data_IF_261026631537
#
_entry.id   IF_261026631537
#
_cell.length_a   1.000
_cell.length_b   1.000
_cell.length_c   1.000
_cell.angle_alpha   90.00
_cell.angle_beta   90.00
_cell.angle_gamma   90.00
#
_symmetry.space_group_name_H-M   'P 1'
#
loop_
_entity.id
_entity.type
_entity.pdbx_description
1 polymer ?
#
# COMPACT_ATOMS: atom_id res chain seq x y z
N UNK A 1 0.42 -19.90 -3.35
CA UNK A 1 -0.80 -19.02 -3.49
C UNK A 1 -1.24 -17.77 -3.21
N UNK A 2 -1.62 -16.77 -3.55
CA UNK A 2 -1.72 -15.28 -3.78
C UNK A 2 -3.07 -15.37 -3.28
N UNK A 3 -3.55 -14.46 -2.84
CA UNK A 3 -5.15 -14.01 -2.03
C UNK A 3 -5.67 -12.85 -2.69
N UNK A 4 -6.95 -13.40 -3.72
CA UNK A 4 -7.31 -11.83 -4.45
C UNK A 4 -7.56 -10.99 -3.26
N UNK A 5 -7.34 -9.36 -3.96
CA UNK A 5 -7.43 -8.70 -2.94
C UNK A 5 -8.11 -7.32 -3.61
N UNK A 6 -8.95 -6.57 -3.18
CA UNK A 6 -8.97 -4.92 -4.06
C UNK A 6 -8.57 -4.24 -3.07
N UNK A 7 -8.02 -3.24 -3.61
CA UNK A 7 -7.92 -1.77 -2.97
C UNK A 7 -9.20 -0.97 -2.04
N UNK A 8 -9.49 -1.15 -0.87
CA UNK A 8 -10.53 -0.90 -0.40
C UNK A 8 -10.58 0.43 -0.08
N UNK A 9 -9.45 0.94 0.73
CA UNK A 9 -9.36 2.52 1.15
C UNK A 9 -7.71 2.98 1.32
N UNK A 10 -7.36 4.10 1.10
CA UNK A 10 -6.15 4.73 0.93
C UNK A 10 -6.08 5.99 1.68
N UNK A 11 -5.33 6.56 2.36
CA UNK A 11 -4.95 7.73 2.44
C UNK A 11 -3.33 7.65 2.66
N UNK A 12 -2.60 7.97 0.69
CA UNK A 12 -1.12 8.12 1.28
C UNK A 12 -0.47 9.47 0.06
N UNK A 13 0.42 9.91 0.64
CA UNK A 13 1.36 11.21 0.63
C UNK A 13 2.72 10.85 0.78
N UNK A 14 3.29 10.91 -0.24
CA UNK A 14 4.96 10.96 -0.68
C UNK A 14 5.50 12.11 -1.48
N UNK A 15 6.60 12.68 -0.81
CA UNK A 15 7.11 13.89 -1.92
C UNK A 15 7.82 13.14 -3.23
N UNK A 16 7.56 14.79 -3.83
CA UNK A 16 8.03 14.44 -5.05
C UNK A 16 9.63 13.78 -5.42
N UNK A 17 10.63 14.27 -4.37
CA UNK A 17 11.71 13.77 -4.27
C UNK A 17 11.95 12.71 -4.25
N UNK A 18 11.40 11.50 -3.93
CA UNK A 18 11.17 10.26 -3.50
C UNK A 18 10.05 9.07 -4.55
N UNK A 19 9.55 10.41 -5.33
CA UNK A 19 8.27 9.21 -6.59
C UNK A 19 9.12 8.53 -7.39
N UNK A 20 10.21 9.00 -7.84
CA UNK A 20 10.87 7.97 -9.26
C UNK A 20 11.77 6.62 -7.82
N UNK A 21 11.87 6.73 -6.61
CA UNK A 21 12.42 5.49 -6.27
C UNK A 21 11.15 4.41 -5.53
N UNK A 22 9.75 5.30 -4.95
CA UNK A 22 8.55 4.46 -4.82
C UNK A 22 8.00 3.81 -6.13
N UNK A 23 7.78 4.63 -7.44
CA UNK A 23 7.39 3.79 -8.32
C UNK A 23 8.13 2.46 -8.93
N UNK A 24 9.94 2.95 -8.62
CA UNK A 24 11.05 1.82 -9.06
C UNK A 24 10.68 0.82 -8.38
N UNK A 25 9.50 1.07 -6.62
CA UNK A 25 9.98 -0.33 -6.35
C UNK A 25 8.28 -1.34 -6.64
N UNK A 26 7.32 -0.52 -6.28
CA UNK A 26 5.95 -0.48 -6.33
C UNK A 26 5.34 -1.49 -7.71
N UNK A 27 6.13 -1.08 -8.95
CA UNK A 27 6.43 -1.62 -10.57
C UNK A 27 5.96 -2.90 -10.45
N UNK A 28 6.89 -3.75 -9.57
CA UNK A 28 7.50 -5.05 -9.66
C UNK A 28 6.30 -6.00 -8.88
N UNK A 29 5.18 -5.04 -8.47
CA UNK A 29 4.22 -5.73 -7.39
C UNK A 29 3.12 -5.05 -8.07
N UNK A 30 2.73 -5.10 -9.40
CA UNK A 30 1.71 -4.60 -9.72
C UNK A 30 0.90 -3.35 -8.97
N UNK A 31 1.53 -2.28 -8.50
CA UNK A 31 0.96 -1.21 -8.22
C UNK A 31 1.70 0.25 -9.36
N UNK A 32 0.48 0.96 -9.32
CA UNK A 32 0.50 2.37 -10.09
C UNK A 32 0.85 3.40 -8.90
N UNK A 33 1.39 4.15 -8.70
CA UNK A 33 1.15 5.36 -8.24
C UNK A 33 0.13 6.76 -9.04
N UNK A 34 -0.41 7.27 -8.34
CA UNK A 34 -1.12 8.33 -8.86
C UNK A 34 -0.46 9.59 -7.87
N UNK A 35 -0.23 10.75 -8.87
CA UNK A 35 0.36 11.61 -8.83
C UNK A 35 -0.53 13.26 -9.03
N UNK A 36 0.50 14.02 -7.97
CA UNK A 36 -0.41 15.56 -8.34
C UNK A 36 -0.07 16.25 -9.24
N UNK A 37 -0.25 17.51 -9.60
CA UNK A 37 0.70 18.11 -10.61
C UNK A 37 2.14 18.34 -10.14
N UNK A 38 2.57 18.45 -8.84
CA UNK A 38 3.91 18.52 -8.17
C UNK A 38 4.13 17.57 -8.65
N UNK A 39 4.25 16.56 -8.85
CA UNK A 39 4.66 14.89 -8.90
C UNK A 39 4.54 14.51 -7.19
N UNK A 40 4.11 14.65 -6.64
CA UNK A 40 3.59 13.98 -5.52
C UNK A 40 2.82 12.83 -5.82
N UNK A 41 3.29 11.57 -4.72
CA UNK A 41 2.37 10.47 -4.65
C UNK A 41 1.28 10.96 -3.47
N UNK A 42 0.07 10.87 -4.18
CA UNK A 42 -1.36 11.17 -3.57
C UNK A 42 -2.08 9.63 -2.88
N UNK A 43 -1.30 8.71 -4.31
CA UNK A 43 -2.71 7.46 -4.07
C UNK A 43 -1.63 6.17 -5.00
N UNK A 44 -1.95 5.24 -4.33
CA UNK A 44 -1.44 4.13 -5.24
C UNK A 44 -2.54 3.17 -5.74
N UNK A 45 -2.54 2.60 -6.63
CA UNK A 45 -3.59 2.08 -7.73
C UNK A 45 -3.23 0.37 -7.78
N UNK A 46 -4.06 -0.66 -7.24
CA UNK A 46 -3.27 -1.56 -7.60
C UNK A 46 -4.06 -2.63 -8.90
N UNK A 47 -3.18 -2.96 -9.26
CA UNK A 47 -3.88 -3.77 -10.75
C UNK A 47 -3.30 -5.10 -11.13
N UNK A 48 -2.98 -5.62 -9.99
CA UNK A 48 -2.89 -6.96 -9.46
C UNK A 48 -4.29 -7.72 -9.44
N UNK A 49 -4.18 -9.36 -10.19
CA UNK A 49 -5.33 -9.99 -9.66
C UNK A 49 -5.22 -10.75 -8.23
N UNK A 50 -4.10 -10.61 -7.65
CA UNK A 50 -3.67 -11.68 -6.30
C UNK A 50 -2.49 -10.75 -5.75
N UNK A 51 -2.07 -10.39 -4.91
CA UNK A 51 -1.57 -9.80 -3.58
C UNK A 51 -0.16 -10.99 -3.82
N UNK A 52 1.22 -10.10 -4.46
CA UNK A 52 2.09 -10.90 -4.12
C UNK A 52 2.64 -11.27 -2.58
N UNK A 53 3.08 -12.17 -2.77
CA UNK A 53 3.81 -13.03 -0.80
C UNK A 53 4.61 -12.12 -0.29
N UNK A 54 5.75 -11.44 -1.23
CA UNK A 54 6.70 -10.60 -0.02
C UNK A 54 5.77 -8.99 -0.54
N UNK A 55 4.75 -8.49 -0.55
CA UNK A 55 4.15 -7.39 -0.63
C UNK A 55 4.76 -6.38 0.66
N UNK A 56 4.78 -7.17 1.84
CA UNK A 56 5.12 -6.45 2.84
C UNK A 56 6.10 -5.97 3.57
N UNK A 57 7.40 -6.77 2.83
CA UNK A 57 8.79 -6.11 2.40
C UNK A 57 9.21 -4.94 1.47
N UNK A 58 8.07 -5.08 0.66
CA UNK A 58 8.33 -3.92 -0.28
C UNK A 58 7.49 -2.54 0.40
N UNK A 59 6.33 -2.82 1.34
CA UNK A 59 5.90 -2.00 1.78
C UNK A 59 6.97 -1.40 2.96
N UNK A 60 7.73 -2.36 3.81
CA UNK A 60 8.67 -1.60 4.49
C UNK A 60 9.88 -1.15 4.16
N UNK A 61 10.21 -0.92 2.74
CA UNK A 61 11.34 -0.45 1.47
C UNK A 61 10.99 0.99 1.35
N UNK A 62 9.25 0.62 0.96
CA UNK A 62 9.14 2.34 0.53
C UNK A 62 8.73 3.39 1.97
N UNK A 63 8.11 2.74 2.86
CA UNK A 63 7.91 3.31 4.57
C UNK A 63 9.04 4.08 4.90
N UNK A 64 9.92 4.57 4.58
CA UNK A 64 10.83 5.64 5.27
C UNK A 64 10.43 7.25 3.90
N UNK A 65 9.80 6.89 2.62
CA UNK A 65 9.58 7.62 2.39
C UNK A 65 8.56 8.47 2.09
N UNK A 66 7.43 8.04 3.24
CA UNK A 66 5.76 7.91 2.98
C UNK A 66 5.39 9.02 4.65
N UNK A 67 4.49 10.20 4.17
CA UNK A 67 3.90 10.55 5.08
C UNK A 67 3.38 9.61 6.45
N UNK A 68 3.72 9.96 7.68
CA UNK A 68 3.62 9.53 8.76
C UNK A 68 1.60 9.89 8.46
N UNK A 69 1.38 8.79 8.95
CA UNK A 69 0.11 8.59 8.99
C UNK A 69 -1.09 8.37 8.06
N UNK A 70 0.17 7.87 6.63
CA UNK A 70 -0.80 7.48 5.61
C UNK A 70 -1.40 5.53 5.78
N UNK A 71 -1.86 5.55 4.97
CA UNK A 71 -2.21 4.16 5.22
C UNK A 71 -2.93 3.49 3.80
N UNK A 72 -2.75 1.98 3.76
CA UNK A 72 -3.34 1.33 2.77
C UNK A 72 -4.43 -0.04 3.32
N UNK A 73 -5.63 -0.08 2.74
CA UNK A 73 -6.45 -0.86 2.95
C UNK A 73 -7.00 -2.16 1.69
N UNK A 74 -7.32 -3.24 2.15
CA UNK A 74 -7.03 -4.09 0.64
C UNK A 74 -8.12 -5.06 1.75
N UNK A 75 -8.96 -5.68 0.43
CA UNK A 75 -10.58 -6.67 1.29
C UNK A 75 -9.81 -7.61 0.22
N UNK A 76 -10.02 -9.02 0.77
CA UNK A 76 -9.58 -10.41 0.46
C UNK A 76 -11.38 -10.92 0.29
N UNK A 77 -11.34 -12.00 -0.61
CA UNK A 77 -12.25 -12.95 -0.89
C UNK A 77 -13.26 -13.17 0.21
N UNK A 78 -12.04 -13.50 1.20
CA UNK A 78 -13.16 -14.06 2.26
C UNK A 78 -13.30 -13.46 3.45
N UNK A 79 -13.85 -11.83 3.47
CA UNK A 79 -13.82 -10.80 4.61
C UNK A 79 -12.70 -10.60 5.03
N UNK A 80 -11.65 -10.95 4.58
CA UNK A 80 -10.11 -10.42 4.70
C UNK A 80 -9.71 -9.18 4.68
N UNK A 81 -9.64 -8.26 6.21
CA UNK A 81 -9.43 -7.09 5.82
C UNK A 81 -7.88 -7.18 6.29
N UNK A 82 -7.11 -6.47 5.22
CA UNK A 82 -5.07 -5.86 5.38
C UNK A 82 -5.35 -4.23 5.31
N UNK A 83 -4.59 -4.03 6.68
CA UNK A 83 -4.39 -2.85 6.43
C UNK A 83 -2.69 -2.68 6.75
N UNK A 84 -2.13 -1.51 5.91
CA UNK A 84 -0.76 -0.99 6.33
C UNK A 84 -0.94 0.27 6.95
N UNK A 85 -0.35 0.70 7.92
CA UNK A 85 -0.47 1.95 8.24
C UNK A 85 1.19 2.36 8.48
N UNK A 86 1.87 3.78 7.84
CA UNK A 86 3.08 4.18 7.69
C UNK A 86 3.02 5.03 8.77
N UNK A 87 3.95 5.03 9.60
CA UNK A 87 4.55 5.55 10.82
C UNK A 87 5.37 5.88 11.15
N UNK A 88 6.04 7.28 11.32
CA UNK A 88 7.31 6.66 11.63
C UNK A 88 8.59 6.48 10.75
N UNK A 89 8.43 6.89 9.27
CA UNK A 89 9.67 5.46 8.45
C UNK A 89 9.29 4.22 8.64
N UNK A 90 8.06 3.54 8.99
CA UNK A 90 7.93 2.10 9.42
C UNK A 90 6.12 1.50 8.89
N UNK A 91 6.32 0.70 8.31
CA UNK A 91 4.91 0.33 7.95
C UNK A 91 4.78 -0.71 9.40
N UNK A 92 3.32 -1.01 9.32
CA UNK A 92 2.68 -1.94 10.41
C UNK A 92 1.25 -2.27 9.61
N UNK A 93 1.71 -3.82 9.45
CA UNK A 93 0.43 -4.49 9.28
C UNK A 93 -0.85 -4.70 10.02
N UNK A 94 -1.90 -4.87 9.82
CA UNK A 94 -2.84 -5.00 10.73
C UNK A 94 -4.11 -5.99 10.33
N UNK A 95 -4.64 -6.43 10.59
CA UNK A 95 -5.46 -7.93 10.03
C UNK A 95 -6.75 -7.74 10.73
N UNK A 96 -8.23 -6.77 10.09
CA UNK A 96 -8.94 -7.03 10.84
C UNK A 96 -9.86 -8.38 10.74
N UNK A 97 -9.70 -9.21 11.83
CA UNK A 97 -10.48 -10.15 11.91
C UNK A 97 -12.26 -9.79 12.53
N UNK A 98 -13.23 -9.91 11.25
CA UNK A 98 -14.48 -9.70 11.53
C UNK A 98 -14.64 -10.66 12.30
N UNK A 99 -14.88 -10.13 13.41
CA UNK A 99 -15.66 -10.96 14.92
C UNK A 99 -17.31 -11.46 14.40
N UNK A 100 -17.98 -12.50 13.84
CA UNK A 100 -19.16 -12.26 14.12
C UNK A 100 -19.84 -12.35 15.72
N UNK A 101 -21.01 -11.80 15.84
CA UNK A 101 -21.62 -11.67 16.93
C UNK A 101 -22.30 -12.92 17.45
#
# INVERSE_FOLDING_TARGET
MGYCARMARQQFAAKTEYTGRIIAKIKRYAYTAELDDDGNIIGLNFKGNKLALNEDDMFQAIAPYIESGSFIEMHGDDNAKWRWIFENGKVKKTYATVVWP
#
